data_IF_303054190626
#
_entry.id   IF_303054190626
#
_cell.length_a   1.000
_cell.length_b   1.000
_cell.length_c   1.000
_cell.angle_alpha   90.00
_cell.angle_beta   90.00
_cell.angle_gamma   90.00
#
_symmetry.space_group_name_H-M   'P 1'
#
loop_
_entity.id
_entity.type
_entity.pdbx_description
1 polymer ?
#
# COMPACT_ATOMS: atom_id res chain seq x y z
N UNK A 1 -9.49 -34.94 7.93
CA UNK A 1 -10.10 -33.47 7.28
C UNK A 1 -9.54 -32.15 8.46
N UNK A 2 -10.44 -32.93 9.22
CA UNK A 2 -10.40 -31.59 10.83
C UNK A 2 -8.83 -31.07 11.45
N UNK A 3 -7.69 -32.01 11.33
CA UNK A 3 -6.70 -31.50 11.62
C UNK A 3 -5.77 -30.60 10.57
N UNK A 4 -6.18 -30.88 9.40
CA UNK A 4 -5.82 -29.98 7.82
C UNK A 4 -6.46 -28.49 8.24
N UNK A 5 -7.60 -28.28 8.69
CA UNK A 5 -8.21 -27.09 8.42
C UNK A 5 -7.72 -26.51 9.90
N UNK A 6 -7.92 -27.51 11.02
CA UNK A 6 -7.09 -26.53 12.28
C UNK A 6 -6.02 -26.00 12.19
N UNK A 7 -4.87 -27.08 11.64
CA UNK A 7 -3.36 -26.43 10.91
C UNK A 7 -3.41 -25.33 10.02
N UNK A 8 -4.36 -24.87 9.42
CA UNK A 8 -4.32 -24.00 8.42
C UNK A 8 -5.07 -22.53 9.18
N UNK A 9 -5.99 -22.94 9.74
CA UNK A 9 -6.10 -21.74 10.71
C UNK A 9 -4.92 -21.12 12.12
N UNK A 10 -4.20 -22.03 12.15
CA UNK A 10 -3.26 -21.99 13.06
C UNK A 10 -2.43 -21.25 12.75
N UNK A 11 -2.03 -21.25 11.44
CA UNK A 11 -1.00 -20.85 10.61
C UNK A 11 -1.14 -19.20 10.03
N UNK A 12 -2.93 -19.35 9.98
CA UNK A 12 -3.20 -17.89 9.43
C UNK A 12 -3.25 -17.15 10.70
N UNK A 13 -3.73 -17.36 12.24
CA UNK A 13 -3.43 -16.89 13.34
C UNK A 13 -1.66 -16.70 13.62
N UNK A 14 -1.44 -17.36 13.65
CA UNK A 14 0.19 -17.44 13.70
C UNK A 14 0.99 -16.38 13.02
N UNK A 15 0.45 -16.26 11.72
CA UNK A 15 1.17 -15.20 10.77
C UNK A 15 1.04 -13.62 11.81
N UNK A 16 -0.31 -13.47 12.04
CA UNK A 16 -0.14 -11.85 12.42
C UNK A 16 0.28 -11.61 13.48
N UNK A 17 0.73 -12.53 14.40
CA UNK A 17 1.75 -11.89 15.42
C UNK A 17 3.32 -12.00 15.39
N UNK A 18 3.74 -13.11 13.86
CA UNK A 18 5.01 -13.04 13.88
C UNK A 18 5.52 -11.59 12.96
N UNK A 19 4.59 -11.06 12.35
CA UNK A 19 5.21 -9.67 11.65
C UNK A 19 5.95 -8.65 13.26
N UNK A 20 5.78 -8.68 14.11
CA UNK A 20 6.31 -7.47 15.29
C UNK A 20 7.94 -8.27 15.32
N UNK A 21 8.23 -9.41 15.06
CA UNK A 21 9.85 -10.05 15.39
C UNK A 21 10.71 -10.49 13.76
N UNK A 22 9.94 -10.28 12.90
CA UNK A 22 10.56 -11.02 11.80
C UNK A 22 11.51 -9.79 11.32
N UNK A 23 12.25 -10.16 9.99
CA UNK A 23 13.08 -9.54 9.54
C UNK A 23 12.24 -9.03 8.10
N UNK A 24 11.96 -7.85 8.20
CA UNK A 24 11.61 -7.95 6.37
C UNK A 24 12.64 -8.26 5.60
N UNK A 25 11.88 -9.59 5.05
CA UNK A 25 12.10 -10.06 3.40
C UNK A 25 12.27 -9.21 2.25
N UNK A 26 13.02 -9.21 1.79
CA UNK A 26 13.38 -8.25 0.50
C UNK A 26 13.53 -9.15 -0.91
N UNK A 27 13.22 -8.81 -1.52
CA UNK A 27 12.76 -9.60 -2.97
C UNK A 27 11.69 -10.74 -3.41
N UNK A 28 11.69 -11.16 -4.21
CA UNK A 28 10.94 -11.72 -5.02
C UNK A 28 10.06 -11.62 -6.06
N UNK A 29 8.97 -12.12 -6.15
CA UNK A 29 7.66 -11.47 -7.15
C UNK A 29 6.63 -11.55 -6.39
N UNK A 30 5.81 -10.55 -5.95
CA UNK A 30 4.35 -10.38 -6.35
C UNK A 30 3.78 -10.32 -7.28
N UNK A 31 2.86 -11.38 -7.71
CA UNK A 31 1.67 -11.28 -8.38
C UNK A 31 0.30 -11.13 -8.17
N UNK A 32 0.12 -10.40 -8.63
CA UNK A 32 -1.42 -9.42 -8.72
C UNK A 32 -2.37 -10.20 -9.80
N UNK A 33 -3.38 -10.34 -9.40
CA UNK A 33 -4.99 -10.47 -10.42
C UNK A 33 -5.61 -9.43 -9.93
N UNK A 34 -5.38 -8.49 -11.42
CA UNK A 34 -6.33 -7.24 -11.28
C UNK A 34 -7.57 -7.95 -12.56
N UNK A 35 -8.84 -7.41 -12.36
CA UNK A 35 -9.97 -6.89 -13.39
C UNK A 35 -10.41 -5.91 -14.54
N UNK A 36 -9.68 -5.18 -14.29
CA UNK A 36 -9.57 -3.98 -15.13
C UNK A 36 -8.75 -4.00 -16.47
N UNK A 37 -8.82 -2.67 -17.30
CA UNK A 37 -8.39 -2.80 -18.41
C UNK A 37 -6.54 -2.82 -18.32
N UNK A 38 -5.77 -3.80 -19.22
CA UNK A 38 -4.40 -3.08 -19.36
C UNK A 38 -4.13 -1.55 -19.12
N UNK A 39 -2.88 -1.43 -17.94
CA UNK A 39 -2.48 0.00 -17.57
C UNK A 39 -2.34 0.85 -18.21
N UNK A 40 -2.59 1.44 -17.97
CA UNK A 40 -3.05 2.85 -18.76
C UNK A 40 -1.31 3.70 -17.79
N UNK A 41 -0.91 3.74 -18.64
CA UNK A 41 0.87 4.07 -18.44
C UNK A 41 1.32 5.80 -17.73
N UNK A 42 0.18 6.52 -17.87
CA UNK A 42 0.40 7.94 -17.43
C UNK A 42 -0.40 7.73 -15.97
N UNK A 43 0.25 8.06 -15.06
CA UNK A 43 -0.38 8.04 -13.50
C UNK A 43 -1.41 9.21 -13.27
N UNK A 44 -1.09 10.81 -13.99
CA UNK A 44 -2.35 11.48 -13.98
C UNK A 44 -3.72 10.90 -14.51
N UNK A 45 -4.12 9.73 -14.86
CA UNK A 45 -4.94 9.57 -15.47
C UNK A 45 -5.49 8.26 -14.85
N UNK A 46 -5.09 7.90 -13.69
CA UNK A 46 -5.67 6.76 -12.69
C UNK A 46 -6.95 7.48 -11.72
N UNK A 47 -8.06 7.02 -12.61
CA UNK A 47 -9.87 7.36 -12.24
C UNK A 47 -9.95 6.16 -11.06
N UNK A 48 -9.44 5.10 -10.73
CA UNK A 48 -10.05 4.24 -9.67
C UNK A 48 -8.69 3.92 -8.93
N UNK A 49 -9.29 3.55 -6.97
CA UNK A 49 -8.30 3.56 -6.13
C UNK A 49 -7.20 2.31 -6.60
N UNK A 50 -7.73 1.36 -7.58
CA UNK A 50 -6.65 0.24 -7.71
C UNK A 50 -6.05 0.64 -8.95
N UNK A 51 -5.82 1.62 -9.76
CA UNK A 51 -5.19 1.91 -10.59
C UNK A 51 -3.98 3.09 -10.16
N UNK A 52 -4.54 3.90 -9.69
CA UNK A 52 -3.63 4.69 -8.56
C UNK A 52 -2.90 3.87 -7.67
N UNK A 53 -3.05 3.03 -7.15
CA UNK A 53 -2.42 2.05 -6.24
C UNK A 53 -1.26 1.28 -6.69
N UNK A 54 -1.66 0.75 -8.37
CA UNK A 54 -0.75 0.03 -9.10
C UNK A 54 0.07 1.27 -9.57
N UNK A 55 -0.54 2.05 -10.38
CA UNK A 55 0.95 3.11 -10.67
C UNK A 55 1.56 3.91 -9.93
N UNK A 56 0.80 3.80 -8.73
CA UNK A 56 1.86 4.39 -7.59
C UNK A 56 3.41 3.64 -6.76
N UNK A 57 3.47 2.38 -7.46
CA UNK A 57 4.22 1.39 -7.39
C UNK A 57 5.65 1.67 -8.42
N UNK A 58 4.79 2.33 -9.45
CA UNK A 58 5.69 2.55 -10.21
C UNK A 58 6.28 4.34 -10.57
N UNK A 59 5.23 5.61 -10.26
CA UNK A 59 5.64 6.56 -10.13
C UNK A 59 5.31 6.57 -8.19
N UNK A 60 6.58 6.52 -7.38
CA UNK A 60 5.63 7.03 -6.21
C UNK A 60 5.43 8.23 -6.22
N UNK A 61 4.41 8.34 -4.88
CA UNK A 61 3.67 9.96 -5.00
C UNK A 61 5.11 10.43 -3.94
N UNK A 62 4.06 11.80 -3.82
CA UNK A 62 5.12 12.91 -3.06
C UNK A 62 4.57 12.76 -1.73
N UNK A 63 3.39 12.35 -1.30
CA UNK A 63 2.28 12.22 -0.28
C UNK A 63 1.80 11.18 -0.25
N UNK A 64 1.52 10.01 0.17
CA UNK A 64 0.19 8.98 0.23
C UNK A 64 -0.45 9.34 0.97
N UNK A 65 -2.01 8.33 1.25
CA UNK A 65 -2.88 8.60 1.72
C UNK A 65 -3.11 7.33 2.81
N UNK A 66 -3.20 7.69 3.87
CA UNK A 66 -3.10 6.30 5.18
C UNK A 66 -4.84 5.52 5.28
N UNK A 67 -4.56 4.48 5.99
CA UNK A 67 -6.35 3.84 5.59
C UNK A 67 -7.62 4.89 6.92
N UNK A 68 -6.60 5.54 7.41
CA UNK A 68 -7.47 6.51 8.62
C UNK A 68 -7.97 7.54 7.93
N UNK A 69 -7.43 7.48 6.79
CA UNK A 69 -7.85 8.84 6.02
C UNK A 69 -6.73 10.30 5.92
N UNK A 70 -6.07 10.29 7.05
CA UNK A 70 -5.08 11.09 7.06
C UNK A 70 -4.03 11.28 5.45
N UNK A 71 -2.52 11.87 5.49
CA UNK A 71 -1.98 11.89 5.06
C UNK A 71 -0.42 12.11 5.25
N UNK A 72 0.20 11.03 4.98
CA UNK A 72 1.66 11.11 5.17
C UNK A 72 2.76 10.87 4.49
N UNK A 73 3.65 12.05 4.37
CA UNK A 73 4.89 11.87 3.37
C UNK A 73 5.54 10.89 3.38
N UNK A 74 5.27 10.63 1.71
CA UNK A 74 5.81 9.47 1.00
C UNK A 74 7.76 9.86 0.43
N UNK A 75 7.97 10.41 -0.73
CA UNK A 75 8.65 11.47 -1.74
C UNK A 75 9.08 12.41 -0.22
N UNK A 76 8.17 12.73 -0.11
CA UNK A 76 8.45 14.61 0.74
C UNK A 76 8.94 14.39 2.10
N UNK A 77 9.98 14.90 2.55
CA UNK A 77 10.15 15.17 3.92
C UNK A 77 9.52 15.50 5.08
N UNK A 78 8.53 16.44 4.28
CA UNK A 78 7.65 16.95 5.53
C UNK A 78 6.24 17.19 4.37
N UNK A 79 5.30 17.23 5.49
CA UNK A 79 3.99 17.89 4.96
C UNK A 79 2.99 18.76 6.34
N UNK A 80 3.04 20.19 6.08
CA UNK A 80 2.51 20.95 6.99
C UNK A 80 1.65 21.62 6.26
N UNK A 81 0.23 22.21 7.15
CA UNK A 81 -0.69 22.69 6.77
C UNK A 81 -0.70 24.57 7.69
N UNK A 82 0.34 25.30 7.00
CA UNK A 82 0.37 26.65 7.95
C UNK A 82 -1.45 27.47 7.88
N UNK A 83 -1.96 27.45 6.69
CA UNK A 83 -3.55 27.86 6.95
C UNK A 83 -4.12 26.75 6.29
N UNK A 84 -5.73 26.92 6.64
CA UNK A 84 -6.67 25.86 5.91
C UNK A 84 -6.78 25.92 4.30
N UNK A 85 -5.98 26.79 3.77
CA UNK A 85 -6.12 27.25 1.73
C UNK A 85 -4.85 26.83 1.84
N UNK A 86 -3.89 26.36 2.61
CA UNK A 86 -2.20 26.31 2.18
C UNK A 86 -1.81 24.91 2.36
N UNK A 87 -0.86 23.86 1.20
CA UNK A 87 -0.58 22.85 2.00
C UNK A 87 1.02 23.26 1.86
N UNK A 88 1.90 23.15 2.47
CA UNK A 88 3.77 22.87 2.76
C UNK A 88 3.59 21.61 2.28
N UNK A 89 4.88 21.58 0.90
CA UNK A 89 5.37 20.01 1.26
C UNK A 89 7.36 20.80 0.91
N UNK A 90 7.52 20.04 1.39
CA UNK A 90 9.37 20.31 1.83
C UNK A 90 9.63 18.63 1.30
#
# INVERSE_FOLDING_TARGET
MRLRSTLACLALLASSAAQAAGRPRYGGELRVAHGGPPEVAEPALADTPLEATLLGLLSPPVCRATRDGGFEPALARELSRPTPQSLRIT
#
